data_IF_443146388853
#
_entry.id   IF_443146388853
#
_cell.length_a   1.000
_cell.length_b   1.000
_cell.length_c   1.000
_cell.angle_alpha   90.00
_cell.angle_beta   90.00
_cell.angle_gamma   90.00
#
_symmetry.space_group_name_H-M   'P 1'
#
loop_
_entity.id
_entity.type
_entity.pdbx_description
1 polymer ?
#
# COMPACT_ATOMS: atom_id res chain seq x y z
N UNK A 1 -17.30 -32.74 46.78
CA UNK A 1 -16.98 -32.71 45.69
C UNK A 1 -17.52 -31.38 44.74
N UNK A 2 -17.10 -29.98 45.21
CA UNK A 2 -18.10 -29.06 45.06
C UNK A 2 -17.36 -28.72 43.30
N UNK A 3 -18.37 -28.30 42.73
CA UNK A 3 -18.10 -28.34 40.81
C UNK A 3 -17.70 -26.62 40.73
N UNK A 4 -16.63 -26.30 40.47
CA UNK A 4 -16.52 -24.37 40.36
C UNK A 4 -17.54 -23.92 39.19
N UNK A 5 -18.43 -22.87 38.65
CA UNK A 5 -19.34 -22.35 38.19
C UNK A 5 -18.15 -21.90 36.55
N UNK A 6 -18.38 -22.52 35.44
CA UNK A 6 -18.28 -22.24 34.44
C UNK A 6 -18.32 -20.67 34.03
N UNK A 7 -16.97 -20.14 33.56
CA UNK A 7 -16.82 -18.62 32.89
C UNK A 7 -17.37 -18.69 31.21
N UNK A 8 -17.98 -17.46 31.45
CA UNK A 8 -18.76 -17.27 30.40
C UNK A 8 -17.41 -16.74 29.17
N UNK A 9 -17.81 -17.58 27.92
CA UNK A 9 -16.57 -16.91 27.27
C UNK A 9 -17.49 -16.01 26.53
N UNK A 10 -16.47 -15.35 26.02
CA UNK A 10 -16.64 -13.56 25.28
C UNK A 10 -17.64 -13.91 24.27
N UNK A 11 -18.47 -12.65 24.52
CA UNK A 11 -19.21 -12.37 23.16
C UNK A 11 -18.46 -11.93 22.24
N UNK A 12 -18.30 -12.01 20.81
CA UNK A 12 -17.99 -11.24 19.83
C UNK A 12 -19.03 -10.56 19.64
N UNK A 13 -18.76 -9.04 19.56
CA UNK A 13 -19.27 -8.11 19.50
C UNK A 13 -19.67 -7.92 17.67
N UNK A 14 -20.51 -8.67 17.34
CA UNK A 14 -20.91 -8.41 15.82
C UNK A 14 -21.41 -6.90 15.86
N UNK A 15 -20.61 -5.90 15.12
CA UNK A 15 -21.73 -4.31 14.61
C UNK A 15 -22.83 -4.72 13.83
N UNK A 16 -23.46 -4.34 14.12
CA UNK A 16 -24.79 -4.49 13.37
C UNK A 16 -24.95 -3.04 11.79
N UNK A 17 -25.43 -3.52 10.69
CA UNK A 17 -25.19 -2.44 10.19
C UNK A 17 -26.37 -1.56 10.21
N UNK A 18 -26.26 -0.16 10.83
CA UNK A 18 -27.02 0.73 10.82
C UNK A 18 -26.98 1.55 12.07
N UNK A 19 -25.81 1.20 13.32
CA UNK A 19 -25.60 1.86 14.42
C UNK A 19 -24.53 3.28 13.89
N UNK A 20 -25.06 4.46 13.97
CA UNK A 20 -24.88 5.69 13.74
C UNK A 20 -24.00 5.67 14.85
N UNK A 21 -22.94 5.41 14.79
CA UNK A 21 -21.64 5.93 16.07
C UNK A 21 -22.29 7.13 15.93
N UNK A 22 -22.42 7.75 17.35
CA UNK A 22 -22.95 9.23 17.63
C UNK A 22 -22.25 10.50 17.16
N UNK A 23 -22.54 11.58 16.63
CA UNK A 23 -21.98 13.13 16.19
C UNK A 23 -21.18 13.43 17.55
N UNK A 24 -20.45 13.31 18.11
CA UNK A 24 -19.71 12.95 19.26
C UNK A 24 -18.24 13.14 18.81
N UNK A 25 -17.41 14.45 18.77
CA UNK A 25 -16.26 14.81 18.75
C UNK A 25 -15.51 14.23 17.36
N UNK A 26 -15.01 15.16 16.46
CA UNK A 26 -14.12 14.09 15.01
C UNK A 26 -12.95 14.07 16.18
N UNK A 27 -13.00 12.81 15.90
CA UNK A 27 -11.45 11.89 15.96
C UNK A 27 -11.06 12.14 14.71
N UNK A 28 -10.05 13.10 14.99
CA UNK A 28 -9.27 13.22 13.93
C UNK A 28 -8.82 11.87 13.14
N UNK A 29 -9.38 11.85 11.85
CA UNK A 29 -9.09 11.09 10.95
C UNK A 29 -8.12 9.98 11.13
N UNK A 30 -8.58 8.62 11.61
CA UNK A 30 -6.86 7.89 11.85
C UNK A 30 -6.28 7.43 10.62
N UNK A 31 -4.64 7.80 10.21
CA UNK A 31 -4.62 7.14 9.28
C UNK A 31 -4.40 5.34 9.30
N UNK A 32 -4.83 5.18 8.04
CA UNK A 32 -4.24 3.95 7.97
C UNK A 32 -2.49 3.55 7.79
N UNK A 33 -2.20 2.54 8.69
CA UNK A 33 -1.38 2.00 8.85
C UNK A 33 -0.39 1.37 7.49
N UNK A 34 0.60 1.15 6.82
CA UNK A 34 0.68 -0.10 5.94
C UNK A 34 1.01 -1.10 6.42
N UNK A 35 0.82 -1.24 7.66
CA UNK A 35 0.23 -2.76 7.81
C UNK A 35 -1.23 -3.59 7.61
N UNK A 36 -2.31 -2.39 7.80
CA UNK A 36 -3.20 -2.61 7.55
C UNK A 36 -3.87 -2.33 5.70
N UNK A 37 -3.00 -1.62 4.84
CA UNK A 37 -3.13 -1.30 3.80
C UNK A 37 -2.55 -3.10 3.41
N UNK A 38 -1.71 -3.61 3.70
CA UNK A 38 -0.84 -4.71 2.96
C UNK A 38 -1.65 -6.29 3.65
N UNK A 39 -2.29 -6.02 4.80
CA UNK A 39 -3.25 -7.23 5.03
C UNK A 39 -4.86 -7.39 4.32
N UNK A 40 -5.26 -5.59 3.80
CA UNK A 40 -6.22 -5.48 3.51
C UNK A 40 -6.17 -6.01 1.82
N UNK A 41 -5.12 -5.47 1.40
CA UNK A 41 -4.55 -5.96 -0.37
C UNK A 41 -4.51 -7.17 -0.68
N UNK A 42 -3.86 -7.93 0.31
CA UNK A 42 -3.35 -9.47 0.00
C UNK A 42 -4.45 -10.16 0.18
N UNK A 43 -5.49 -10.06 1.14
CA UNK A 43 -7.04 -10.51 0.73
C UNK A 43 -7.55 -10.29 0.00
N UNK A 44 -7.92 -8.82 -0.59
CA UNK A 44 -8.25 -8.78 -2.11
C UNK A 44 -7.89 -9.01 -3.26
N UNK A 45 -6.57 -9.29 -3.23
CA UNK A 45 -5.48 -10.23 -4.28
C UNK A 45 -6.31 -11.39 -4.33
N UNK A 46 -5.86 -12.24 -3.32
CA UNK A 46 -6.70 -13.66 -3.21
C UNK A 46 -7.63 -13.94 -4.01
N UNK A 47 -8.81 -12.41 -3.20
CA UNK A 47 -10.00 -13.07 -4.00
C UNK A 47 -10.31 -12.86 -5.36
N UNK A 48 -9.68 -11.52 -6.11
CA UNK A 48 -9.79 -11.27 -7.41
C UNK A 48 -8.90 -12.42 -8.13
N UNK A 49 -8.19 -12.86 -7.75
CA UNK A 49 -6.88 -14.16 -8.57
C UNK A 49 -7.23 -15.51 -8.01
N UNK A 50 -8.59 -15.96 -7.17
CA UNK A 50 -8.70 -17.18 -6.83
C UNK A 50 -7.60 -17.38 -5.65
N UNK A 51 -8.41 -18.66 -4.52
CA UNK A 51 -7.83 -18.92 -3.30
C UNK A 51 -6.16 -19.98 -3.07
N UNK A 52 -5.60 -19.66 -4.55
CA UNK A 52 -4.76 -20.32 -4.29
C UNK A 52 -3.61 -19.88 -4.34
N UNK A 53 -3.41 -18.21 -3.88
CA UNK A 53 -2.54 -17.23 -3.69
C UNK A 53 -2.13 -17.35 -2.49
N UNK A 54 -1.29 -18.01 -2.41
CA UNK A 54 0.12 -18.01 -0.80
C UNK A 54 0.93 -16.20 -1.01
N UNK A 55 1.00 -15.95 0.53
CA UNK A 55 1.60 -14.76 0.38
C UNK A 55 2.56 -14.67 1.26
N UNK A 56 3.24 -14.67 1.29
CA UNK A 56 4.96 -14.45 1.91
C UNK A 56 5.01 -13.11 2.75
N UNK A 57 4.94 -12.89 3.50
CA UNK A 57 5.02 -11.69 4.20
C UNK A 57 6.66 -12.25 4.86
N UNK A 58 7.59 -10.65 5.15
CA UNK A 58 8.53 -10.89 5.38
C UNK A 58 8.67 -10.30 7.44
N UNK A 59 9.75 -10.85 7.80
CA UNK A 59 9.70 -10.56 8.84
C UNK A 59 10.59 -8.89 8.64
N UNK A 60 10.64 -8.14 9.83
CA UNK A 60 11.15 -6.41 10.08
C UNK A 60 12.46 -6.57 9.61
N UNK A 61 13.29 -7.87 9.82
CA UNK A 61 14.70 -8.00 9.22
C UNK A 61 15.23 -8.17 8.09
N UNK A 62 14.06 -8.66 7.30
CA UNK A 62 14.13 -9.56 6.27
C UNK A 62 13.68 -8.23 5.18
N UNK A 63 12.72 -7.62 5.85
CA UNK A 63 11.60 -6.37 5.30
C UNK A 63 13.45 -5.19 5.28
N UNK A 64 14.23 -5.00 5.96
CA UNK A 64 15.25 -3.95 6.21
C UNK A 64 16.06 -4.41 5.08
N UNK A 65 16.61 -5.87 4.63
CA UNK A 65 17.37 -6.28 3.82
C UNK A 65 17.15 -6.31 2.56
N UNK A 66 15.90 -6.98 2.62
CA UNK A 66 15.32 -6.99 1.03
C UNK A 66 14.28 -5.84 0.40
N UNK A 67 13.97 -4.98 1.38
CA UNK A 67 13.03 -3.61 1.04
C UNK A 67 12.11 -3.74 0.08
N UNK A 68 10.91 -4.69 0.44
CA UNK A 68 9.38 -5.16 0.59
C UNK A 68 8.90 -5.81 1.27
N UNK A 69 7.18 -5.82 1.38
CA UNK A 69 7.05 -6.48 2.83
C UNK A 69 6.54 -7.84 2.16
N UNK A 70 5.56 -7.50 1.06
CA UNK A 70 5.28 -9.04 0.53
C UNK A 70 5.69 -9.73 -0.69
N UNK A 71 5.21 -11.07 -0.96
CA UNK A 71 5.35 -11.43 -2.05
C UNK A 71 5.11 -12.92 -2.33
N UNK A 72 4.55 -13.07 -3.79
CA UNK A 72 3.50 -14.09 -3.96
C UNK A 72 4.14 -14.57 -5.32
N UNK A 73 3.50 -15.97 -5.71
CA UNK A 73 4.06 -16.61 -7.24
C UNK A 73 2.49 -15.99 -7.77
N UNK A 74 2.55 -15.14 -8.99
CA UNK A 74 1.11 -14.94 -9.59
C UNK A 74 1.64 -15.63 -11.51
N UNK A 75 1.27 -16.41 -11.90
CA UNK A 75 1.23 -16.94 -12.72
C UNK A 75 2.64 -17.55 -13.28
N UNK A 76 2.81 -18.04 -12.37
CA UNK A 76 4.77 -18.76 -12.78
C UNK A 76 5.56 -17.43 -12.37
N UNK A 77 5.37 -16.42 -11.78
CA UNK A 77 6.54 -15.32 -11.56
C UNK A 77 6.10 -14.68 -10.59
N UNK A 78 7.27 -14.03 -9.77
CA UNK A 78 7.31 -13.50 -8.71
C UNK A 78 6.38 -12.17 -8.42
N UNK A 79 5.66 -11.78 -8.05
CA UNK A 79 4.63 -10.93 -7.82
C UNK A 79 5.20 -10.40 -6.25
N UNK A 80 5.81 -8.98 -6.14
CA UNK A 80 6.57 -8.16 -5.01
C UNK A 80 5.73 -7.10 -4.78
N UNK A 81 5.27 -6.97 -3.33
CA UNK A 81 4.84 -5.43 -3.12
C UNK A 81 5.51 -4.96 -1.83
N UNK A 82 5.75 -3.70 -1.86
CA UNK A 82 6.08 -2.54 -0.98
C UNK A 82 5.02 -1.17 -0.81
N UNK A 83 4.28 -1.65 0.34
CA UNK A 83 3.15 -1.26 0.47
C UNK A 83 3.62 0.29 0.98
N UNK A 84 2.50 1.47 0.47
CA UNK A 84 3.18 2.59 1.25
C UNK A 84 1.93 3.29 1.39
N UNK A 85 1.99 4.02 3.40
CA UNK A 85 0.58 4.45 3.60
C UNK A 85 0.60 6.02 2.77
N UNK A 86 -0.41 6.91 2.52
CA UNK A 86 -0.64 8.11 2.05
C UNK A 86 -0.76 9.18 3.46
N UNK A 87 -0.29 9.98 2.67
CA UNK A 87 -0.73 11.73 3.03
C UNK A 87 -1.33 12.56 2.44
N UNK A 88 -2.33 13.43 2.47
CA UNK A 88 -3.00 14.61 1.54
C UNK A 88 -1.93 15.29 1.95
N UNK A 89 -1.71 15.91 0.62
CA UNK A 89 -1.04 17.44 0.43
C UNK A 89 -1.79 18.34 0.85
N UNK A 90 -1.70 19.19 1.31
CA UNK A 90 -2.23 20.32 2.01
C UNK A 90 -2.64 21.26 0.99
N UNK A 91 -3.71 22.03 0.60
CA UNK A 91 -4.60 22.74 -0.45
C UNK A 91 -3.88 23.76 -1.17
N UNK A 92 -2.51 24.10 -0.34
CA UNK A 92 -1.55 25.17 -0.99
C UNK A 92 -0.46 24.08 -1.92
N UNK A 93 0.24 24.90 -2.66
CA UNK A 93 1.72 24.34 -3.36
C UNK A 93 1.16 23.74 -4.66
N UNK A 94 2.02 23.52 -5.33
CA UNK A 94 2.70 22.60 -6.81
C UNK A 94 2.07 21.27 -6.56
N UNK A 95 1.62 20.91 -5.39
CA UNK A 95 1.47 19.09 -5.25
C UNK A 95 -0.07 18.68 -4.72
N UNK A 96 -0.71 21.00 -4.41
CA UNK A 96 -2.08 20.82 -3.41
C UNK A 96 -3.38 19.50 -4.01
N UNK A 97 -3.62 18.73 -2.78
CA UNK A 97 -4.61 18.03 -3.00
C UNK A 97 -4.62 16.34 -3.40
N UNK A 98 -2.82 16.22 -4.04
CA UNK A 98 -2.36 15.11 -4.49
C UNK A 98 -2.61 14.10 -3.11
N UNK A 99 -2.02 12.73 -3.17
CA UNK A 99 -1.54 11.60 -2.54
C UNK A 99 0.06 12.17 -2.51
N UNK A 100 0.79 11.83 -0.98
CA UNK A 100 2.09 12.36 -1.22
C UNK A 100 2.32 10.62 -0.50
N UNK A 101 3.33 9.78 -0.70
CA UNK A 101 3.76 8.38 -0.19
C UNK A 101 5.61 9.01 -0.12
N UNK A 102 5.93 8.46 1.46
CA UNK A 102 7.34 8.67 1.97
C UNK A 102 8.19 7.76 1.38
N UNK A 103 9.46 7.33 0.68
CA UNK A 103 9.81 6.15 0.33
C UNK A 103 11.16 6.19 0.34
N UNK A 104 11.80 5.10 1.67
CA UNK A 104 13.17 5.76 1.90
C UNK A 104 14.37 4.91 0.89
N UNK A 105 15.18 6.08 0.74
CA UNK A 105 15.93 6.02 -0.43
C UNK A 105 16.94 4.59 -0.62
N UNK A 106 17.11 4.12 0.93
CA UNK A 106 18.02 2.60 0.73
C UNK A 106 16.80 1.85 0.35
N UNK A 107 15.70 1.70 0.32
CA UNK A 107 14.39 0.75 0.19
C UNK A 107 14.79 0.83 -1.24
N UNK A 108 14.26 1.99 -1.64
CA UNK A 108 14.68 1.91 -3.16
C UNK A 108 15.26 1.77 -3.90
N UNK A 109 16.56 2.16 -3.83
CA UNK A 109 17.89 1.64 -4.12
C UNK A 109 17.89 0.22 -4.49
N UNK A 110 17.43 -0.17 -3.43
CA UNK A 110 17.63 -1.85 -3.26
C UNK A 110 16.49 -2.85 -3.98
N UNK A 111 15.45 -1.77 -3.73
CA UNK A 111 14.26 -2.50 -5.22
C UNK A 111 14.85 -2.59 -6.07
N UNK A 112 15.32 -1.18 -7.12
CA UNK A 112 15.79 -1.10 -8.66
C UNK A 112 16.69 -2.09 -8.54
N UNK A 113 17.96 -2.18 -7.54
CA UNK A 113 18.67 -3.08 -7.55
C UNK A 113 18.42 -4.70 -8.14
N UNK A 114 17.62 -5.02 -7.48
CA UNK A 114 17.22 -6.24 -7.12
C UNK A 114 16.19 -6.42 -8.84
N UNK A 115 14.96 -5.53 -8.85
CA UNK A 115 14.16 -6.09 -9.65
C UNK A 115 14.01 -4.94 -10.84
N UNK A 116 14.77 -3.61 -10.97
CA UNK A 116 14.88 -2.71 -12.31
C UNK A 116 15.19 -3.42 -13.25
N UNK A 117 15.87 -4.50 -13.83
CA UNK A 117 15.85 -5.30 -14.88
C UNK A 117 14.87 -5.93 -15.06
N UNK A 118 13.71 -6.41 -14.70
CA UNK A 118 12.47 -6.81 -14.43
C UNK A 118 11.20 -6.64 -14.43
N UNK A 119 10.66 -6.51 -15.57
CA UNK A 119 9.13 -5.46 -15.28
C UNK A 119 8.06 -6.28 -15.21
N UNK A 120 7.24 -5.36 -14.23
CA UNK A 120 5.96 -6.70 -13.86
C UNK A 120 6.32 -7.81 -12.89
N UNK A 121 7.31 -7.64 -11.74
CA UNK A 121 8.11 -8.24 -10.91
C UNK A 121 7.78 -7.85 -9.38
N UNK A 122 8.06 -6.43 -9.35
CA UNK A 122 8.31 -5.61 -7.98
C UNK A 122 7.61 -4.41 -8.27
N UNK A 123 6.19 -3.89 -7.31
CA UNK A 123 5.88 -2.63 -7.39
C UNK A 123 5.67 -1.86 -5.72
N UNK A 124 6.01 -0.71 -5.74
CA UNK A 124 5.02 0.35 -4.62
C UNK A 124 3.82 0.23 -5.25
N UNK A 125 2.93 -0.01 -4.36
CA UNK A 125 1.35 -0.19 -3.60
C UNK A 125 1.15 1.08 -3.31
N UNK A 126 0.51 1.93 -3.77
CA UNK A 126 0.37 3.26 -3.54
C UNK A 126 -1.10 3.72 -2.98
N UNK A 127 -1.83 3.62 -2.12
CA UNK A 127 -3.30 3.73 -2.06
C UNK A 127 -4.07 4.98 -2.20
N UNK A 128 -5.05 5.19 -3.21
CA UNK A 128 -5.61 6.77 -3.01
C UNK A 128 -6.57 7.09 -1.73
N UNK A 129 -6.54 6.13 -1.13
CA UNK A 129 -7.10 5.89 0.68
C UNK A 129 -5.56 6.28 1.63
N UNK A 130 -6.52 7.11 2.14
CA UNK A 130 -4.98 7.78 3.87
C UNK A 130 -5.38 7.77 5.33
N UNK A 131 -6.92 7.20 5.13
CA UNK A 131 -7.57 7.29 6.73
C UNK A 131 -8.48 6.34 6.38
N UNK A 132 -9.05 5.82 8.12
CA UNK A 132 -10.00 4.75 7.91
C UNK A 132 -11.25 5.46 7.56
N UNK A 133 -11.93 6.44 7.36
CA UNK A 133 -13.04 7.10 6.92
C UNK A 133 -12.70 7.55 5.27
N UNK A 134 -11.93 7.17 4.56
CA UNK A 134 -11.52 7.37 3.18
C UNK A 134 -12.05 5.79 3.36
N UNK A 135 -11.22 4.69 3.86
CA UNK A 135 -11.52 3.71 3.75
C UNK A 135 -12.99 3.04 3.66
N UNK A 136 -13.76 3.55 4.69
CA UNK A 136 -14.79 3.35 4.71
C UNK A 136 -16.18 3.97 3.72
N UNK A 137 -15.49 5.28 3.19
CA UNK A 137 -16.13 5.69 2.00
C UNK A 137 -16.13 4.56 0.71
N UNK A 138 -14.66 4.24 0.41
CA UNK A 138 -14.93 3.14 -1.00
C UNK A 138 -15.37 1.90 -0.30
N UNK A 139 -15.89 1.21 0.78
CA UNK A 139 -16.66 -0.03 1.41
C UNK A 139 -15.76 -0.73 1.47
N UNK A 140 -14.21 -0.40 1.71
CA UNK A 140 -12.91 -1.33 1.86
C UNK A 140 -12.45 -1.32 0.89
N UNK A 141 -13.11 -1.41 -0.17
CA UNK A 141 -12.21 -1.27 -1.74
C UNK A 141 -11.47 -0.96 -1.74
N UNK A 142 -10.15 -1.40 -1.78
CA UNK A 142 -8.81 -0.84 -1.50
C UNK A 142 -8.13 -0.96 -3.07
N UNK A 143 -8.41 -1.95 -3.40
CA UNK A 143 -7.91 -2.22 -5.42
C UNK A 143 -8.46 -1.35 -6.14
N UNK A 144 -9.43 -1.27 -5.85
CA UNK A 144 -10.42 0.08 -7.03
C UNK A 144 -9.45 1.74 -6.65
N UNK A 145 -8.75 1.33 -5.62
CA UNK A 145 -8.65 3.10 -4.95
C UNK A 145 -6.92 3.17 -4.59
N UNK A 146 -6.43 2.46 -5.66
CA UNK A 146 -4.67 2.10 -5.40
C UNK A 146 -4.45 1.81 -6.97
N UNK A 147 -3.21 2.15 -6.66
CA UNK A 147 -2.31 2.23 -7.95
C UNK A 147 -0.76 1.33 -7.91
N UNK A 148 0.02 0.65 -8.66
CA UNK A 148 1.02 0.30 -9.01
C UNK A 148 1.97 1.11 -9.49
N UNK A 149 3.02 1.34 -8.91
CA UNK A 149 4.68 1.89 -9.53
C UNK A 149 5.68 0.82 -9.73
N UNK A 150 5.80 0.37 -11.09
CA UNK A 150 6.73 -0.46 -11.08
C UNK A 150 8.20 -0.12 -10.76
N UNK A 151 8.74 -0.93 -10.34
CA UNK A 151 10.53 -0.59 -9.87
C UNK A 151 11.06 -0.75 -11.27
N UNK A 152 10.86 -1.43 -11.84
CA UNK A 152 11.82 -1.01 -13.37
C UNK A 152 11.17 -0.14 -14.18
N UNK A 153 9.98 0.73 -13.78
CA UNK A 153 10.12 2.29 -14.47
C UNK A 153 11.00 3.34 -13.36
N UNK A 154 11.89 2.82 -12.72
CA UNK A 154 12.60 4.00 -11.73
C UNK A 154 13.67 4.36 -12.44
N UNK A 155 14.07 5.05 -11.99
CA UNK A 155 15.66 5.77 -12.16
C UNK A 155 16.53 4.74 -11.98
N UNK A 156 17.51 4.19 -12.68
CA UNK A 156 18.87 3.24 -12.64
C UNK A 156 20.45 4.08 -12.84
N UNK A 157 20.64 4.65 -11.92
CA UNK A 157 20.89 4.83 -10.38
C UNK A 157 19.53 5.30 -10.02
N UNK A 158 19.08 5.27 -8.84
CA UNK A 158 17.94 6.16 -7.96
C UNK A 158 18.80 7.06 -7.88
N UNK A 159 18.01 8.71 -7.91
CA UNK A 159 18.70 9.61 -7.72
C UNK A 159 19.07 10.07 -6.14
N UNK A 160 20.71 10.70 -5.92
CA UNK A 160 20.67 10.86 -4.51
C UNK A 160 19.51 11.90 -3.92
N UNK A 161 19.71 11.31 -2.67
CA UNK A 161 18.75 12.99 -1.67
C UNK A 161 20.07 13.71 -1.09
N UNK A 162 19.60 14.59 -0.68
CA UNK A 162 20.22 15.46 -0.09
C UNK A 162 20.93 15.15 1.51
N UNK A 163 20.00 14.18 1.62
CA UNK A 163 20.25 13.75 3.05
C UNK A 163 20.52 11.83 2.74
N UNK A 164 22.38 11.71 3.75
CA UNK A 164 22.61 9.93 3.34
C UNK A 164 21.38 9.18 3.89
N UNK A 165 20.30 9.54 4.70
CA UNK A 165 19.31 8.95 4.69
C UNK A 165 18.11 9.34 4.46
N UNK A 166 18.01 9.94 2.87
CA UNK A 166 16.84 10.63 2.83
C UNK A 166 15.57 9.59 2.46
N UNK A 167 14.74 10.60 2.34
CA UNK A 167 13.39 10.22 1.55
C UNK A 167 13.18 10.89 0.11
N UNK A 168 12.36 9.94 -0.82
CA UNK A 168 12.05 10.58 -1.66
C UNK A 168 10.22 10.41 -1.90
N UNK A 169 9.88 11.72 -2.15
CA UNK A 169 8.76 12.06 -2.41
C UNK A 169 8.07 11.34 -3.03
N UNK A 170 6.60 10.60 -3.48
CA UNK A 170 6.15 10.16 -4.88
C UNK A 170 4.64 11.05 -4.53
N UNK A 171 4.46 11.58 -5.38
CA UNK A 171 3.17 12.29 -5.96
C UNK A 171 1.91 11.94 -6.69
N UNK A 172 1.05 11.44 -6.47
CA UNK A 172 0.26 10.39 -6.98
C UNK A 172 -1.20 11.87 -7.49
N UNK A 173 -0.98 11.83 -8.72
CA UNK A 173 -2.20 12.45 -9.55
C UNK A 173 -3.11 10.75 -9.89
N UNK A 174 -4.25 11.09 -9.36
CA UNK A 174 -5.23 9.83 -9.28
C UNK A 174 -5.99 10.25 -10.55
N UNK A 175 -6.45 12.12 -10.96
CA UNK A 175 -7.23 11.83 -12.35
C UNK A 175 -6.03 11.62 -13.48
N UNK A 176 -4.54 11.68 -13.33
CA UNK A 176 -4.17 10.93 -14.72
C UNK A 176 -3.54 10.00 -14.55
N UNK A 177 -3.69 9.24 -13.67
CA UNK A 177 -2.68 8.09 -13.61
C UNK A 177 -1.07 8.12 -13.50
N UNK A 178 -0.82 9.61 -13.11
CA UNK A 178 0.63 9.65 -12.78
C UNK A 178 1.46 9.76 -11.43
N UNK A 179 2.41 9.67 -11.49
CA UNK A 179 3.09 10.48 -10.15
C UNK A 179 4.47 10.69 -10.52
N UNK A 180 4.78 11.86 -9.87
CA UNK A 180 5.86 12.64 -9.81
C UNK A 180 6.65 12.33 -8.37
N UNK A 181 8.03 12.22 -8.81
CA UNK A 181 8.82 11.57 -7.73
C UNK A 181 9.93 13.09 -7.55
N UNK A 182 10.38 13.62 -6.35
CA UNK A 182 10.42 15.11 -6.31
C UNK A 182 12.02 15.16 -5.65
N UNK A 183 12.85 14.02 -5.71
CA UNK A 183 14.29 14.04 -5.63
C UNK A 183 14.76 14.41 -6.74
N UNK A 184 14.21 13.84 -8.08
CA UNK A 184 14.42 14.53 -9.67
C UNK A 184 12.73 14.75 -9.97
N UNK A 185 12.15 15.56 -10.05
CA UNK A 185 10.73 15.81 -11.23
C UNK A 185 10.56 14.76 -12.12
N UNK A 186 10.79 13.49 -12.06
CA UNK A 186 10.38 12.33 -12.81
C UNK A 186 9.03 12.29 -12.53
N UNK A 187 8.15 12.23 -14.13
CA UNK A 187 6.84 11.94 -13.80
C UNK A 187 7.16 9.93 -14.45
N UNK A 188 6.32 9.72 -14.09
CA UNK A 188 5.82 8.23 -14.50
C UNK A 188 4.52 7.32 -14.76
N UNK A 189 4.32 6.84 -15.59
CA UNK A 189 2.59 6.43 -15.65
C UNK A 189 2.40 5.36 -14.20
N UNK A 190 1.21 5.14 -13.65
CA UNK A 190 1.19 3.95 -12.69
C UNK A 190 -0.34 3.00 -13.60
N UNK A 191 -0.32 2.47 -13.09
CA UNK A 191 -1.41 1.43 -13.25
C UNK A 191 -2.35 1.46 -12.19
N UNK A 192 -3.50 0.90 -12.33
CA UNK A 192 -4.61 0.79 -11.24
C UNK A 192 -4.73 -0.27 -11.03
N UNK A 193 -4.41 -1.14 -9.57
CA UNK A 193 -4.64 -2.22 -9.01
C UNK A 193 -5.30 -3.37 -9.90
N UNK A 194 -6.52 -2.96 -10.36
CA UNK A 194 -7.34 -3.64 -10.77
C UNK A 194 -6.63 -3.88 -12.10
N UNK A 195 -6.28 -3.41 -13.19
CA UNK A 195 -5.96 -3.62 -14.48
C UNK A 195 -4.53 -4.44 -13.94
N UNK A 196 -4.14 -5.21 -13.56
CA UNK A 196 -3.45 -5.88 -12.94
C UNK A 196 -3.67 -7.21 -13.36
N UNK A 197 -4.70 -7.89 -13.60
CA UNK A 197 -5.31 -9.04 -13.92
C UNK A 197 -5.58 -9.45 -15.34
N UNK A 198 -5.36 -8.05 -15.95
CA UNK A 198 -5.58 -8.06 -17.63
C UNK A 198 -3.93 -8.41 -18.28
N UNK A 199 -2.72 -8.17 -17.35
CA UNK A 199 -1.53 -7.94 -17.80
C UNK A 199 -0.76 -9.84 -17.11
N UNK A 200 -1.08 -10.24 -16.38
CA UNK A 200 -1.48 -11.45 -15.94
C UNK A 200 -1.60 -13.03 -16.25
N UNK A 201 -3.34 -12.60 -17.11
CA UNK A 201 -3.84 -13.45 -17.87
C UNK A 201 -4.38 -13.04 -19.11
#
# INVERSE_FOLDING_TARGET
MSLAPAHPVGGSVLLQPGQNLGTGNVVGAWKLAEKTIELTTCAQFGHLFGTEMVWFGLTQAQERQHGFDAATNLGGRAFILQFKASATVPQSGSYAGQRRFTCQHHQMVTLVQLFGGTPNSCFYFLPDVGTFNDLAQVQGNLLHHSYLLDVADLPNPVPATHRKNGYHHVFLDANAPLVTITSEPIRKRVLRSTDLAIRFF
#
